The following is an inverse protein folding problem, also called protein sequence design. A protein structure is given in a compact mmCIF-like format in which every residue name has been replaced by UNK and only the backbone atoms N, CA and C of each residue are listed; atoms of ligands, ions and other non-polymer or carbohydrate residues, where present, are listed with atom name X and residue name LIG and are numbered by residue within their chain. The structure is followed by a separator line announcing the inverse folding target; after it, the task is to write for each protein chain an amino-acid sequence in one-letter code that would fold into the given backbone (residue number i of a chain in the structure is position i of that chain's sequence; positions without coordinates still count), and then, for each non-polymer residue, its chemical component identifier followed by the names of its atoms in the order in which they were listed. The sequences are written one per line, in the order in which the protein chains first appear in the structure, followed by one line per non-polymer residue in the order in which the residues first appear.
data_IF_978973984924
#
_entry.id   IF_978973984924
#
_cell.length_a   1.000
_cell.length_b   1.000
_cell.length_c   1.000
_cell.angle_alpha   90.00
_cell.angle_beta   90.00
_cell.angle_gamma   90.00
#
_symmetry.space_group_name_H-M   'P 1'
#
loop_
_entity.id
_entity.type
_entity.pdbx_description
1 polymer ?
#
# COMPACT_ATOMS: atom_id res chain seq x y z
N UNK A 1 9.45 -14.22 -9.68
CA UNK A 1 10.54 -14.66 -8.43
C UNK A 1 11.04 -13.50 -9.00
N UNK A 2 11.37 -12.22 -7.62
CA UNK A 2 12.40 -11.30 -7.93
C UNK A 2 13.46 -11.58 -6.86
N UNK A 3 14.53 -12.33 -7.58
CA UNK A 3 15.89 -12.70 -7.43
C UNK A 3 16.51 -11.19 -7.33
N UNK A 4 16.02 -9.86 -6.26
CA UNK A 4 16.90 -8.63 -6.01
C UNK A 4 17.90 -8.53 -5.25
N UNK A 5 18.53 -9.76 -4.92
CA UNK A 5 19.79 -9.53 -4.34
C UNK A 5 21.03 -8.56 -5.07
N UNK A 6 20.99 -7.59 -4.04
CA UNK A 6 21.66 -6.64 -4.16
C UNK A 6 22.09 -5.90 -5.57
N UNK A 7 21.98 -6.04 -6.69
CA UNK A 7 21.85 -5.12 -7.61
C UNK A 7 21.10 -3.89 -8.18
N UNK A 8 21.62 -2.87 -7.73
CA UNK A 8 20.81 -1.56 -8.23
C UNK A 8 19.79 -1.49 -6.75
N UNK A 9 18.99 -1.97 -5.90
CA UNK A 9 18.38 -1.54 -4.99
C UNK A 9 18.70 -0.32 -4.18
N UNK A 10 19.74 -0.05 -3.98
CA UNK A 10 20.26 1.18 -3.40
C UNK A 10 20.11 2.57 -3.82
N UNK A 11 21.04 2.32 -5.48
CA UNK A 11 20.38 3.42 -6.12
C UNK A 11 19.00 3.51 -6.43
N UNK A 12 18.00 2.32 -6.39
CA UNK A 12 16.75 2.51 -6.81
C UNK A 12 16.01 3.54 -5.29
N UNK A 13 16.33 2.75 -3.98
CA UNK A 13 15.82 3.87 -2.91
C UNK A 13 16.23 5.03 -3.18
N UNK A 14 17.30 5.50 -3.23
CA UNK A 14 18.32 7.08 -3.19
C UNK A 14 17.56 7.99 -4.76
N UNK A 15 17.34 7.89 -5.62
CA UNK A 15 16.95 8.54 -6.62
C UNK A 15 15.33 8.36 -6.36
N UNK A 16 14.59 7.48 -5.99
CA UNK A 16 13.73 7.32 -5.85
C UNK A 16 12.81 8.48 -4.67
N UNK A 17 14.10 8.23 -3.78
CA UNK A 17 13.56 8.92 -2.60
C UNK A 17 14.13 10.60 -2.49
N UNK A 18 14.81 11.00 -3.74
CA UNK A 18 15.48 12.54 -3.85
C UNK A 18 14.55 13.02 -4.86
N UNK A 19 13.79 11.99 -5.87
CA UNK A 19 13.17 12.61 -6.92
C UNK A 19 11.40 12.98 -6.20
N UNK A 20 11.22 11.96 -5.12
CA UNK A 20 10.08 12.72 -4.58
C UNK A 20 10.51 13.93 -4.15
N UNK A 21 11.42 14.01 -3.13
CA UNK A 21 11.91 15.04 -2.49
C UNK A 21 11.78 16.28 -3.56
N UNK A 22 11.94 16.35 -4.58
CA UNK A 22 12.28 17.27 -5.87
C UNK A 22 10.76 17.37 -5.96
N UNK A 23 9.89 16.52 -6.37
CA UNK A 23 8.59 16.96 -6.48
C UNK A 23 7.92 17.32 -5.56
N UNK A 24 7.97 17.01 -4.21
CA UNK A 24 7.42 17.83 -3.29
C UNK A 24 7.61 19.02 -2.94
N UNK A 25 9.41 19.44 -3.48
CA UNK A 25 9.71 20.65 -3.21
C UNK A 25 9.15 21.60 -4.41
N UNK A 26 8.86 21.16 -5.68
CA UNK A 26 8.96 22.27 -7.00
C UNK A 26 6.99 22.18 -7.02
N UNK A 27 6.55 20.76 -6.72
CA UNK A 27 5.03 20.81 -6.53
C UNK A 27 4.47 21.89 -5.68
N UNK A 28 5.14 22.21 -4.45
CA UNK A 28 4.66 23.35 -3.65
C UNK A 28 3.76 24.40 -3.82
N UNK A 29 4.04 25.24 -4.53
CA UNK A 29 3.57 26.16 -5.46
C UNK A 29 2.59 25.95 -6.45
N UNK A 30 2.92 25.49 -7.20
CA UNK A 30 1.93 24.70 -8.10
C UNK A 30 0.80 24.03 -8.27
N UNK A 31 0.81 22.81 -7.40
CA UNK A 31 -0.53 22.29 -6.48
C UNK A 31 -1.63 23.35 -5.71
N UNK A 32 -0.71 24.42 -5.57
CA UNK A 32 -1.52 25.12 -4.32
C UNK A 32 -2.31 26.46 -5.97
N UNK A 33 -1.93 26.48 -6.83
CA UNK A 33 -2.30 27.02 -7.81
C UNK A 33 -3.42 26.36 -8.51
N UNK A 34 -2.88 25.09 -8.59
CA UNK A 34 -3.98 24.23 -9.68
C UNK A 34 -5.16 23.72 -8.93
N UNK A 35 -5.21 23.20 -6.94
CA UNK A 35 -5.82 22.89 -6.45
C UNK A 35 -7.09 23.92 -6.52
N UNK A 36 -6.84 25.76 -6.03
CA UNK A 36 -7.36 26.72 -6.37
C UNK A 36 -8.33 26.77 -7.52
N UNK A 37 -7.73 26.86 -8.62
CA UNK A 37 -8.27 26.78 -10.14
C UNK A 37 -9.21 25.32 -10.11
N UNK A 38 -9.30 24.21 -9.44
CA UNK A 38 -10.34 23.31 -9.18
C UNK A 38 -11.04 23.89 -8.59
N UNK A 39 -10.99 24.22 -7.57
CA UNK A 39 -12.12 24.71 -6.00
C UNK A 39 -13.02 25.27 -7.13
N UNK A 40 -12.58 26.59 -8.02
CA UNK A 40 -13.70 27.32 -8.83
C UNK A 40 -14.22 26.30 -10.00
N UNK A 41 -13.70 25.25 -10.61
CA UNK A 41 -14.58 24.56 -11.67
C UNK A 41 -14.63 22.88 -11.77
N UNK A 42 -14.81 22.36 -11.13
CA UNK A 42 -15.14 21.07 -10.32
C UNK A 42 -13.84 20.48 -11.62
N UNK A 43 -13.65 18.83 -11.08
CA UNK A 43 -13.14 17.50 -12.33
C UNK A 43 -13.13 17.81 -13.91
N UNK A 44 -12.34 18.21 -14.44
CA UNK A 44 -11.95 18.53 -15.62
C UNK A 44 -11.76 16.67 -16.38
N UNK A 45 -11.87 16.67 -17.47
CA UNK A 45 -12.27 15.43 -18.46
C UNK A 45 -10.95 15.11 -19.59
N UNK A 46 -10.31 16.81 -19.25
CA UNK A 46 -8.43 16.54 -20.21
C UNK A 46 -7.95 15.89 -19.03
N UNK A 47 -7.87 16.51 -17.44
CA UNK A 47 -6.99 15.37 -16.57
C UNK A 47 -7.34 13.91 -16.00
N UNK A 48 -8.65 13.61 -16.42
CA UNK A 48 -9.53 12.35 -15.96
C UNK A 48 -9.00 11.60 -17.46
N UNK A 49 -8.75 12.21 -18.60
CA UNK A 49 -8.12 11.18 -19.14
C UNK A 49 -6.51 10.76 -18.87
N UNK A 50 -5.72 11.88 -18.71
CA UNK A 50 -4.51 11.86 -18.34
C UNK A 50 -4.57 11.15 -17.17
N UNK A 51 -5.17 10.55 -16.27
CA UNK A 51 -5.23 10.12 -14.73
C UNK A 51 -5.59 8.64 -15.14
N UNK A 52 -6.67 8.19 -16.33
CA UNK A 52 -6.93 6.98 -16.80
C UNK A 52 -4.75 6.03 -17.57
N UNK A 53 -4.80 7.28 -18.52
CA UNK A 53 -3.59 6.76 -19.02
C UNK A 53 -2.73 6.03 -17.90
N UNK A 54 -2.50 7.24 -17.28
CA UNK A 54 -1.38 6.94 -16.21
C UNK A 54 -1.81 5.38 -15.31
N UNK A 55 -2.82 5.07 -15.27
CA UNK A 55 -3.18 4.20 -14.36
C UNK A 55 -2.85 2.82 -15.38
N UNK A 56 -3.14 3.03 -17.14
CA UNK A 56 -3.12 1.62 -17.29
C UNK A 56 -1.14 1.71 -17.59
N UNK A 57 -0.91 2.65 -17.42
CA UNK A 57 0.88 2.85 -17.47
C UNK A 57 1.29 2.00 -16.32
N UNK A 58 0.65 1.97 -15.20
CA UNK A 58 0.97 1.89 -13.76
C UNK A 58 0.62 0.44 -14.06
N UNK A 59 -0.80 -0.14 -14.65
CA UNK A 59 -0.82 -1.50 -14.43
C UNK A 59 0.07 -2.21 -15.97
N UNK A 60 0.14 -1.74 -16.93
CA UNK A 60 1.17 -2.14 -17.97
C UNK A 60 2.43 -2.55 -17.28
N UNK A 61 3.00 -1.21 -16.57
CA UNK A 61 4.72 -1.72 -15.79
C UNK A 61 4.65 -2.94 -14.54
N UNK A 62 4.02 -2.49 -14.31
CA UNK A 62 3.72 -3.38 -13.15
C UNK A 62 3.35 -5.25 -13.48
N UNK A 63 2.54 -5.40 -14.48
CA UNK A 63 2.46 -6.36 -15.08
C UNK A 63 3.78 -6.97 -16.00
N UNK A 64 4.37 -5.72 -16.13
CA UNK A 64 5.65 -6.61 -17.53
C UNK A 64 6.97 -6.32 -16.21
N UNK A 65 7.08 -5.83 -15.33
CA UNK A 65 8.29 -5.76 -14.27
C UNK A 65 8.33 -6.84 -13.49
N UNK A 66 7.77 -7.75 -13.24
CA UNK A 66 7.46 -8.77 -12.49
C UNK A 66 8.77 -9.82 -12.25
N UNK A 67 9.10 -10.07 -13.75
CA UNK A 67 10.23 -11.11 -13.97
C UNK A 67 11.83 -10.25 -15.01
N UNK A 68 11.65 -8.80 -14.63
CA UNK A 68 12.69 -8.42 -15.51
C UNK A 68 13.65 -7.23 -14.95
N UNK A 69 14.47 -6.69 -15.05
CA UNK A 69 15.65 -5.51 -14.52
C UNK A 69 15.18 -4.11 -14.73
N UNK A 70 13.63 -4.20 -15.47
CA UNK A 70 12.58 -3.15 -15.86
C UNK A 70 12.47 -2.35 -14.59
N UNK A 71 12.39 -3.13 -12.96
CA UNK A 71 12.10 -2.35 -11.83
C UNK A 71 13.36 -1.15 -11.69
N UNK A 72 14.51 -0.73 -12.37
CA UNK A 72 14.77 0.79 -12.49
C UNK A 72 14.20 1.79 -13.28
N UNK A 73 13.00 1.21 -13.76
CA UNK A 73 12.28 2.43 -13.96
C UNK A 73 11.32 3.10 -13.37
N UNK A 74 10.84 1.96 -12.20
CA UNK A 74 9.72 1.73 -10.97
C UNK A 74 9.42 3.24 -10.82
N UNK A 75 10.78 4.46 -9.85
CA UNK A 75 10.48 5.37 -9.47
C UNK A 75 9.99 6.00 -9.83
N UNK A 76 10.65 6.55 -11.18
CA UNK A 76 10.49 7.32 -12.57
C UNK A 76 8.54 7.39 -12.80
N UNK A 77 8.24 5.81 -12.73
CA UNK A 77 6.65 6.02 -13.30
C UNK A 77 6.15 6.23 -12.35
N UNK A 78 6.16 5.70 -10.92
CA UNK A 78 5.91 6.50 -9.67
C UNK A 78 5.49 7.98 -9.89
N UNK A 79 7.04 8.60 -9.83
CA UNK A 79 7.21 9.90 -9.44
C UNK A 79 6.22 10.88 -10.70
N UNK A 80 6.21 10.07 -11.88
CA UNK A 80 5.21 10.74 -12.79
C UNK A 80 3.59 10.74 -12.51
N UNK A 81 3.30 9.01 -12.00
CA UNK A 81 1.80 8.90 -11.36
C UNK A 81 1.58 10.01 -9.85
N UNK A 82 2.60 10.14 -9.37
CA UNK A 82 2.47 11.28 -8.30
C UNK A 82 2.61 12.59 -8.30
N UNK A 83 3.10 13.33 -9.27
CA UNK A 83 2.71 14.54 -9.96
C UNK A 83 1.60 14.20 -10.85
N UNK A 84 0.95 13.34 -11.04
CA UNK A 84 -0.26 13.94 -11.95
C UNK A 84 -1.57 13.26 -10.95
N UNK A 85 -1.57 12.48 -9.77
CA UNK A 85 -2.47 12.62 -9.07
C UNK A 85 -2.72 13.75 -8.10
N UNK A 86 -1.40 14.29 -7.75
CA UNK A 86 -0.98 15.39 -6.65
C UNK A 86 -1.45 16.41 -7.29
N UNK A 87 -1.81 16.66 -8.64
CA UNK A 87 -2.98 17.84 -9.43
C UNK A 87 -4.47 18.09 -8.26
N UNK A 88 -4.92 16.53 -8.26
CA UNK A 88 -6.29 15.99 -8.16
C UNK A 88 -7.29 16.59 -9.28
N UNK A 89 -6.55 16.49 -10.51
CA UNK A 89 -7.52 17.41 -11.48
C UNK A 89 -8.61 16.49 -12.07
N UNK A 90 -8.46 15.64 -11.94
CA UNK A 90 -9.50 14.14 -12.83
C UNK A 90 -10.61 13.83 -11.93
N UNK A 91 -11.45 13.16 -12.49
CA UNK A 91 -12.56 12.29 -11.66
C UNK A 91 -12.22 11.02 -11.04
N UNK A 92 -10.74 10.50 -11.54
CA UNK A 92 -10.40 9.11 -10.50
C UNK A 92 -9.64 9.57 -9.41
N UNK A 93 -9.11 11.07 -9.51
CA UNK A 93 -8.41 12.00 -8.09
C UNK A 93 -9.84 11.86 -7.49
N UNK A 94 -10.76 12.62 -7.88
CA UNK A 94 -12.12 13.02 -7.25
C UNK A 94 -12.36 11.78 -6.12
N UNK A 95 -12.75 10.02 -7.22
CA UNK A 95 -13.39 8.79 -6.06
C UNK A 95 -11.97 9.09 -5.21
N UNK A 96 -10.64 8.87 -5.44
CA UNK A 96 -9.75 8.37 -4.76
C UNK A 96 -9.63 9.42 -3.52
N UNK A 97 -10.41 10.28 -3.20
CA UNK A 97 -10.43 11.68 -2.51
C UNK A 97 -11.82 11.48 -1.44
N UNK A 98 -12.44 10.31 -1.85
CA UNK A 98 -13.78 9.98 -1.21
C UNK A 98 -13.21 9.22 0.31
N UNK A 99 -14.18 9.63 1.53
CA UNK A 99 -13.50 9.88 2.73
C UNK A 99 -13.70 7.86 3.12
N UNK A 100 -13.85 6.77 3.06
CA UNK A 100 -13.70 5.75 2.63
C UNK A 100 -12.56 5.18 1.88
N UNK A 101 -11.81 5.99 0.83
CA UNK A 101 -10.53 5.74 0.27
C UNK A 101 -9.30 6.05 1.21
N UNK A 102 -10.06 7.70 1.54
CA UNK A 102 -8.65 8.38 2.46
C UNK A 102 -8.68 7.62 3.79
N UNK A 103 -9.59 6.81 4.36
CA UNK A 103 -9.39 5.91 5.62
C UNK A 103 -8.43 4.61 4.95
N UNK A 104 -9.19 4.48 4.13
CA UNK A 104 -7.94 2.85 3.85
C UNK A 104 -6.85 2.88 3.69
N UNK A 105 -6.38 4.13 2.87
CA UNK A 105 -5.08 4.89 2.53
C UNK A 105 -4.02 5.11 4.22
N UNK A 106 -4.86 5.89 5.10
CA UNK A 106 -4.47 5.89 6.50
C UNK A 106 -4.36 4.70 7.05
N UNK A 107 -5.22 3.79 7.19
CA UNK A 107 -5.02 2.64 7.48
C UNK A 107 -3.87 1.46 7.16
N UNK A 108 -3.49 2.18 5.88
CA UNK A 108 -2.61 0.97 4.82
C UNK A 108 -1.46 0.80 5.41
N UNK A 109 -0.83 1.68 6.31
CA UNK A 109 0.64 1.32 6.99
C UNK A 109 0.45 0.80 7.96
N UNK A 110 -0.52 0.98 8.93
CA UNK A 110 -1.15 0.09 10.06
C UNK A 110 -1.30 -1.57 9.84
N UNK A 111 -1.84 -1.52 8.85
CA UNK A 111 -2.02 -2.93 8.22
C UNK A 111 -1.03 -3.72 7.66
N UNK A 112 0.21 -2.75 6.80
CA UNK A 112 1.21 -3.39 6.60
C UNK A 112 2.05 -3.87 8.12
N UNK A 113 1.91 -2.93 8.58
CA UNK A 113 3.27 -3.28 10.18
C UNK A 113 2.68 -4.81 10.91
N UNK A 114 1.04 -4.82 10.85
CA UNK A 114 0.70 -6.12 11.63
C UNK A 114 0.36 -6.94 10.89
N UNK A 115 0.20 -7.02 9.83
CA UNK A 115 -0.51 -8.74 8.93
C UNK A 115 0.13 -9.59 9.29
N UNK A 116 1.56 -9.47 9.40
CA UNK A 116 2.57 -10.46 9.15
C UNK A 116 2.09 -11.38 10.72
N UNK A 117 2.63 -9.86 11.52
CA UNK A 117 2.34 -10.69 12.86
C UNK A 117 0.70 -11.46 13.57
N UNK A 118 -0.42 -10.85 13.04
CA UNK A 118 -1.33 -11.57 13.08
C UNK A 118 -1.54 -12.67 12.09
N UNK A 119 -1.04 -13.18 10.89
CA UNK A 119 -1.30 -14.23 10.10
C UNK A 119 -0.36 -15.09 10.95
N UNK A 120 1.21 -14.82 11.26
CA UNK A 120 1.62 -15.82 12.35
C UNK A 120 0.98 -15.92 13.69
N UNK A 121 0.32 -15.32 14.03
CA UNK A 121 -0.42 -15.81 15.46
C UNK A 121 -1.81 -16.88 15.35
N UNK A 122 -2.26 -16.76 13.91
CA UNK A 122 -3.36 -17.14 13.42
C UNK A 122 -3.12 -18.63 12.93
N UNK A 123 -1.76 -18.59 12.23
CA UNK A 123 -1.16 -19.94 12.08
C UNK A 123 -0.88 -20.46 13.43
N UNK A 124 -0.20 -20.59 14.19
CA UNK A 124 -0.69 -20.99 15.34
C UNK A 124 -1.73 -20.95 15.84
N UNK A 125 -1.94 -20.51 16.25
CA UNK A 125 -3.79 -21.00 16.66
C UNK A 125 -4.26 -22.32 16.04
N UNK A 126 -4.62 -21.82 14.80
CA UNK A 126 -5.28 -22.77 13.75
C UNK A 126 -4.56 -24.28 14.29
N UNK A 127 -3.16 -24.18 14.41
CA UNK A 127 -2.45 -25.65 14.45
C UNK A 127 -2.60 -26.18 15.66
N UNK A 128 -2.80 -25.38 16.86
CA UNK A 128 -3.29 -26.05 18.20
C UNK A 128 -4.98 -26.63 18.03
N UNK A 129 -5.74 -25.64 17.17
CA UNK A 129 -6.93 -26.25 17.47
C UNK A 129 -7.16 -27.36 16.15
N UNK A 130 -6.56 -27.56 15.08
CA UNK A 130 -5.93 -28.99 14.07
C UNK A 130 -5.91 -29.70 14.86
N UNK A 131 -4.50 -30.15 15.71
CA UNK A 131 -4.56 -31.09 16.71
C UNK A 131 -5.72 -31.46 17.59
N UNK A 132 -6.34 -30.95 17.58
CA UNK A 132 -7.53 -31.02 18.86
C UNK A 132 -8.92 -31.59 18.06
N UNK A 133 -8.98 -31.26 16.67
CA UNK A 133 -10.30 -31.46 16.05
C UNK A 133 -9.83 -32.18 14.85
N UNK A 134 -8.77 -32.06 14.06
CA UNK A 134 -9.08 -32.75 12.77
C UNK A 134 -9.95 -32.07 11.67
N UNK A 135 -9.68 -30.89 11.76
CA UNK A 135 -10.66 -30.24 11.14
C UNK A 135 -10.03 -29.46 9.38
N UNK A 136 -9.08 -29.87 9.67
CA UNK A 136 -8.12 -29.61 8.29
C UNK A 136 -7.80 -28.19 7.91
N UNK A 137 -7.74 -27.47 9.27
CA UNK A 137 -7.37 -26.26 8.79
C UNK A 137 -6.04 -25.47 8.58
N UNK A 138 -5.15 -26.07 8.84
CA UNK A 138 -3.48 -26.42 8.46
C UNK A 138 -3.45 -27.12 6.82
N UNK A 139 -3.12 -26.90 5.85
CA UNK A 139 -2.62 -27.13 4.66
C UNK A 139 -1.40 -27.25 4.77
N UNK A 140 0.13 -28.77 4.31
CA UNK A 140 0.80 -27.84 4.20
C UNK A 140 1.10 -27.78 2.51
N UNK A 141 1.08 -26.36 2.01
CA UNK A 141 1.87 -26.15 0.38
C UNK A 141 3.05 -25.69 0.49
N UNK A 142 3.40 -26.29 -0.63
CA UNK A 142 5.02 -25.64 -1.32
C UNK A 142 4.81 -24.28 -1.88
N UNK A 143 5.47 -23.98 -0.92
CA UNK A 143 5.93 -22.34 -1.28
C UNK A 143 6.90 -21.96 -1.67
N UNK A 144 7.64 -21.85 -2.82
CA UNK A 144 8.65 -21.88 -3.31
C UNK A 144 9.55 -23.10 -3.07
N UNK A 145 9.04 -23.91 -3.36
CA UNK A 145 9.54 -25.14 -2.83
C UNK A 145 10.20 -26.02 -1.44
N UNK A 146 10.11 -24.85 -0.67
CA UNK A 146 9.63 -25.20 0.87
C UNK A 146 9.02 -25.55 1.82
N UNK A 147 8.48 -26.75 2.35
CA UNK A 147 6.99 -26.78 3.30
C UNK A 147 7.01 -26.03 3.81
N UNK A 148 5.80 -25.21 3.36
CA UNK A 148 5.14 -23.72 4.51
C UNK A 148 3.96 -24.26 4.99
N UNK A 149 3.46 -24.20 6.36
CA UNK A 149 2.63 -24.41 6.79
C UNK A 149 1.46 -22.75 7.05
N UNK A 150 0.25 -23.80 6.53
CA UNK A 150 -1.04 -21.95 6.60
C UNK A 150 -2.19 -22.75 6.24
N UNK A 151 -3.42 -21.93 5.70
CA UNK A 151 -4.53 -21.99 5.51
C UNK A 151 -4.88 -23.21 4.57
N UNK A 152 -5.75 -24.18 5.03
CA UNK A 152 -5.72 -25.76 4.19
C UNK A 152 -6.64 -25.05 2.71
N UNK A 153 -6.85 -25.96 2.01
CA UNK A 153 -7.52 -25.12 0.43
C UNK A 153 -8.55 -25.48 0.36
N UNK A 154 -9.26 -25.62 1.18
CA UNK A 154 -10.93 -26.03 1.62
C UNK A 154 -11.46 -25.03 2.40
N UNK A 155 -12.89 -25.12 2.05
CA UNK A 155 -13.65 -24.32 2.66
C UNK A 155 -13.28 -23.53 4.21
N UNK A 156 -12.91 -24.57 5.16
CA UNK A 156 -11.92 -24.09 6.15
C UNK A 156 -11.24 -23.24 6.48
N UNK A 157 -9.91 -23.12 5.38
CA UNK A 157 -9.06 -22.19 4.71
C UNK A 157 -9.69 -20.43 4.51
N UNK A 158 -10.72 -20.61 3.56
CA UNK A 158 -11.33 -19.44 2.65
C UNK A 158 -12.17 -18.65 3.96
N UNK A 159 -12.47 -19.32 5.06
CA UNK A 159 -13.15 -18.98 6.40
C UNK A 159 -11.73 -18.49 7.01
N UNK A 160 -11.03 -19.20 7.59
CA UNK A 160 -9.84 -18.84 7.73
C UNK A 160 -9.03 -17.20 7.25
N UNK A 161 -9.18 -17.62 6.49
CA UNK A 161 -8.74 -16.14 5.24
C UNK A 161 -9.44 -14.84 5.55
N UNK A 162 -10.45 -14.75 5.65
CA UNK A 162 -11.88 -13.95 6.09
C UNK A 162 -11.64 -13.58 7.70
N UNK A 163 -11.23 -14.61 8.08
CA UNK A 163 -11.15 -14.02 9.70
C UNK A 163 -9.46 -13.30 9.75
N UNK A 164 -8.88 -13.97 9.52
CA UNK A 164 -7.47 -13.37 9.11
C UNK A 164 -7.44 -11.99 8.32
N UNK A 165 -8.49 -11.70 7.80
CA UNK A 165 -8.20 -10.11 6.86
C UNK A 165 -9.15 -9.22 8.18
N UNK A 166 -10.57 -9.73 8.74
CA UNK A 166 -11.00 -9.26 9.62
C UNK A 166 -10.05 -9.14 10.99
N UNK A 167 -9.36 -9.76 11.10
CA UNK A 167 -8.65 -9.68 12.41
C UNK A 167 -7.16 -8.84 12.23
N UNK A 168 -6.73 -8.89 10.88
CA UNK A 168 -5.88 -7.37 10.76
C UNK A 168 -6.29 -6.35 10.30
N UNK A 169 -7.61 -5.94 9.88
CA UNK A 169 -7.96 -4.79 9.53
C UNK A 169 -8.58 -4.57 10.98
N UNK A 170 -8.90 -4.96 12.23
CA UNK A 170 -9.41 -4.78 13.56
C UNK A 170 -7.83 -4.52 14.28
N UNK A 171 -6.69 -5.12 14.10
CA UNK A 171 -5.95 -4.92 14.94
C UNK A 171 -5.20 -3.39 14.34
N UNK A 172 -5.16 -3.52 13.20
CA UNK A 172 -4.86 -2.20 12.50
C UNK A 172 -5.50 -1.08 12.84
N UNK A 173 -6.39 -1.29 13.02
CA UNK A 173 -7.42 -0.01 13.44
C UNK A 173 -6.99 0.32 15.24
N UNK A 174 -7.01 -0.57 15.64
CA UNK A 174 -6.60 -0.66 17.32
C UNK A 174 -5.13 0.45 17.15
N UNK A 175 -4.29 -0.23 16.14
CA UNK A 175 -2.80 0.18 16.43
C UNK A 175 -2.90 1.71 15.94
N UNK A 176 -3.63 2.08 14.78
CA UNK A 176 -3.62 3.35 14.10
C UNK A 176 -4.09 4.23 15.10
N UNK A 177 -5.32 4.04 15.75
CA UNK A 177 -6.13 4.87 16.87
C UNK A 177 -5.23 4.77 18.31
N UNK A 178 -4.55 4.57 18.64
CA UNK A 178 -4.24 4.40 20.11
C UNK A 178 -2.29 4.28 19.59
N UNK A 179 -2.06 4.23 18.87
CA UNK A 179 -0.07 3.65 18.89
C UNK A 179 -0.46 5.58 17.87
N UNK A 180 -0.53 4.88 16.50
CA UNK A 180 0.05 6.10 15.11
C UNK A 180 -0.03 7.48 15.28
N UNK A 181 -1.45 7.70 15.24
CA UNK A 181 -2.39 8.85 15.81
C UNK A 181 -1.47 9.80 16.83
N UNK A 182 -1.98 9.31 18.10
CA UNK A 182 -0.82 10.12 19.47
C UNK A 182 0.47 10.04 19.01
N UNK A 183 1.50 9.29 18.44
CA UNK A 183 2.64 9.12 18.27
C UNK A 183 2.92 10.47 17.11
N UNK A 184 1.89 10.65 16.02
CA UNK A 184 2.46 11.61 15.36
C UNK A 184 2.01 12.93 15.76
N UNK A 185 1.17 13.27 16.82
CA UNK A 185 0.69 14.16 17.42
C UNK A 185 1.60 14.52 18.25
N UNK A 186 1.99 13.74 19.33
CA UNK A 186 3.60 14.32 19.95
C UNK A 186 4.42 14.73 18.98
N UNK A 187 4.87 13.79 18.14
CA UNK A 187 5.90 14.34 17.41
C UNK A 187 5.76 15.49 16.27
N UNK A 188 4.62 16.44 16.10
CA UNK A 188 4.35 17.27 15.36
C UNK A 188 4.68 18.45 16.55
N UNK A 189 3.66 18.14 17.64
CA UNK A 189 4.70 18.87 18.81
C UNK A 189 6.15 19.23 19.22
N UNK A 190 6.99 18.27 19.19
CA UNK A 190 7.89 18.15 19.28
C UNK A 190 8.75 18.96 18.52
N UNK A 191 8.25 19.24 16.91
CA UNK A 191 8.69 19.93 15.68
C UNK A 191 8.84 21.27 15.93
N UNK A 192 8.00 21.91 16.70
CA UNK A 192 7.51 23.17 16.59
C UNK A 192 8.28 23.68 17.71
N UNK A 193 8.79 23.25 18.95
CA UNK A 193 9.75 23.47 19.85
C UNK A 193 11.40 23.98 19.18
N UNK A 194 11.57 22.90 17.81
CA UNK A 194 12.77 22.90 17.49
C UNK A 194 12.57 24.23 16.42
#
# INVERSE_FOLDING_TARGET
HMDVSFDFGFIRCLYGFSLGALLAWFQHDSIAGARQALARGGPRMDWTLAEIVMVAVIVLFVSLAGDNDFGIAAPLVFALALFLFAHEGGWISALLRAPFMLTLGALSYSIYMVHIFVQARLINVAGLVERKLGLGLIGDFMLRGQPATGFGAGWTGAVAIVVMLAATIAASWITWRFVEMPAMAWFRRLSKRI
#
